data_IF_265737541128
#
_entry.id   IF_265737541128
#
_cell.length_a   1.000
_cell.length_b   1.000
_cell.length_c   1.000
_cell.angle_alpha   90.00
_cell.angle_beta   90.00
_cell.angle_gamma   90.00
#
_symmetry.space_group_name_H-M   'P 1'
#
loop_
_entity.id
_entity.type
_entity.pdbx_description
1 polymer ?
#
# COMPACT_ATOMS: atom_id res chain seq x y z
N UNK A 1 7.83 19.70 -10.91
CA UNK A 1 6.44 18.61 -10.36
C UNK A 1 5.80 19.96 -9.15
N UNK A 2 4.26 20.52 -9.44
CA UNK A 2 4.10 21.44 -8.13
C UNK A 2 3.14 20.04 -6.82
N UNK A 3 3.35 20.46 -6.11
CA UNK A 3 3.00 19.36 -4.73
C UNK A 3 1.56 19.94 -4.84
N UNK A 4 0.40 18.85 -4.42
CA UNK A 4 -1.07 18.90 -3.59
C UNK A 4 -0.60 19.08 -2.05
N UNK A 5 -0.87 20.21 -1.91
CA UNK A 5 -0.64 20.26 -0.48
C UNK A 5 -2.02 20.67 0.06
N UNK A 6 -2.25 19.41 1.43
CA UNK A 6 -3.60 19.50 2.24
C UNK A 6 -3.43 19.64 3.14
N UNK A 7 -3.36 20.76 3.94
CA UNK A 7 -3.28 21.64 4.96
C UNK A 7 -3.11 20.52 6.55
N UNK A 8 -4.28 20.05 6.22
CA UNK A 8 -4.54 18.95 7.52
C UNK A 8 -4.30 17.44 7.38
N UNK A 9 -3.49 17.07 5.98
CA UNK A 9 -3.06 15.85 5.56
C UNK A 9 -2.83 14.93 7.24
N UNK A 10 -1.96 15.29 7.37
CA UNK A 10 -1.33 14.67 8.87
C UNK A 10 -2.19 13.75 9.97
N UNK A 11 -3.89 14.16 9.86
CA UNK A 11 -4.67 13.60 10.61
C UNK A 11 -5.08 12.72 9.76
N UNK A 12 -5.05 12.85 8.45
CA UNK A 12 -5.06 11.44 7.63
C UNK A 12 -4.31 10.22 7.92
N UNK A 13 -3.42 10.46 8.82
CA UNK A 13 -3.04 9.31 9.34
C UNK A 13 -3.03 8.28 11.05
N UNK A 14 -2.66 7.23 10.74
CA UNK A 14 -3.09 6.72 12.09
C UNK A 14 -1.92 5.72 12.44
N UNK A 15 -1.88 6.07 13.93
CA UNK A 15 -0.54 4.54 14.47
C UNK A 15 -0.20 3.42 13.73
N UNK A 16 0.66 2.85 13.74
CA UNK A 16 1.17 1.82 13.44
C UNK A 16 0.50 1.36 11.69
N UNK A 17 0.67 2.54 10.97
CA UNK A 17 0.40 2.27 9.51
C UNK A 17 1.92 2.08 8.93
N UNK A 18 2.23 2.07 7.57
CA UNK A 18 3.26 1.98 6.84
C UNK A 18 4.46 2.70 7.13
N UNK A 19 4.28 3.61 7.68
CA UNK A 19 4.92 4.59 7.83
C UNK A 19 5.93 5.77 7.07
N UNK A 20 5.23 5.14 5.34
CA UNK A 20 5.19 5.46 4.32
C UNK A 20 5.13 7.42 4.41
N UNK A 21 4.21 7.84 4.40
CA UNK A 21 4.44 9.68 4.98
C UNK A 21 4.43 9.78 6.31
N UNK A 22 5.25 10.80 6.14
CA UNK A 22 6.31 11.13 7.87
C UNK A 22 5.15 11.84 8.40
N UNK A 23 5.45 12.27 9.23
CA UNK A 23 4.56 13.20 10.50
C UNK A 23 3.97 14.45 10.26
N UNK A 24 4.22 15.03 9.19
CA UNK A 24 3.60 16.16 8.29
C UNK A 24 2.56 15.48 7.24
N UNK A 25 2.39 14.16 6.84
CA UNK A 25 2.06 13.76 6.02
C UNK A 25 2.61 13.82 4.17
N UNK A 26 3.46 13.91 4.20
CA UNK A 26 4.20 13.81 3.23
C UNK A 26 4.65 12.50 2.92
N UNK A 27 5.17 11.99 1.45
CA UNK A 27 5.15 11.18 1.00
C UNK A 27 7.00 10.79 1.20
N UNK A 28 7.13 9.88 1.41
CA UNK A 28 9.18 9.49 1.59
C UNK A 28 9.52 8.27 0.82
N UNK A 29 10.15 8.60 -0.11
CA UNK A 29 10.31 7.67 -1.02
C UNK A 29 11.33 6.85 -0.90
N UNK A 30 12.00 6.55 0.32
CA UNK A 30 12.97 5.78 0.71
C UNK A 30 12.28 4.90 1.87
N UNK A 31 10.91 5.48 2.45
CA UNK A 31 10.27 4.53 3.05
C UNK A 31 9.33 3.50 2.41
N UNK A 32 8.93 4.22 1.46
CA UNK A 32 8.17 3.20 0.66
C UNK A 32 9.10 2.24 -0.38
N UNK A 33 10.38 2.41 -0.57
CA UNK A 33 11.76 1.57 -1.02
C UNK A 33 11.57 0.52 -0.08
N UNK A 34 12.08 0.73 1.62
CA UNK A 34 12.23 0.10 2.73
C UNK A 34 11.08 -0.97 2.48
N UNK A 35 10.06 -0.66 2.83
CA UNK A 35 8.63 -1.78 2.69
C UNK A 35 9.04 -3.03 1.93
N UNK A 36 9.80 -2.92 1.30
CA UNK A 36 10.46 -4.08 0.07
C UNK A 36 11.64 -4.67 0.82
N UNK A 37 12.77 -3.64 1.36
CA UNK A 37 14.13 -4.21 1.57
C UNK A 37 14.03 -4.71 2.78
N UNK A 38 12.71 -4.35 3.43
CA UNK A 38 12.82 -5.39 5.33
C UNK A 38 11.74 -6.49 4.65
N UNK A 39 10.65 -6.30 3.62
CA UNK A 39 9.69 -7.78 4.18
C UNK A 39 9.73 -8.38 2.73
N UNK A 40 10.05 -8.00 1.84
CA UNK A 40 10.31 -8.75 0.16
C UNK A 40 10.68 -9.54 0.01
N UNK A 41 10.86 -10.62 0.81
CA UNK A 41 11.89 -11.59 0.93
C UNK A 41 12.02 -13.00 0.09
N UNK A 42 10.83 -13.04 -0.47
CA UNK A 42 10.39 -14.42 -1.57
C UNK A 42 11.17 -13.39 -3.02
N UNK A 43 10.23 -12.18 -3.05
CA UNK A 43 10.10 -11.86 -4.25
C UNK A 43 10.59 -10.27 -4.09
N UNK A 44 11.32 -9.71 -4.62
CA UNK A 44 12.39 -8.42 -4.06
C UNK A 44 11.42 -7.75 -4.75
N UNK A 45 10.31 -7.41 -5.52
CA UNK A 45 9.33 -6.48 -6.03
C UNK A 45 7.76 -6.42 -5.90
N UNK A 46 7.62 -7.48 -4.86
CA UNK A 46 6.16 -7.91 -4.30
C UNK A 46 6.37 -8.52 -3.01
N UNK A 47 4.81 -8.37 -2.00
CA UNK A 47 4.87 -9.03 -0.99
C UNK A 47 3.94 -10.05 -1.32
N UNK A 48 4.38 -11.16 -0.49
CA UNK A 48 3.06 -12.35 -0.04
C UNK A 48 2.40 -11.85 0.75
N UNK A 49 0.67 -12.82 1.44
CA UNK A 49 0.37 -12.88 2.42
C UNK A 49 1.04 -12.72 3.69
N UNK A 50 2.26 -13.20 3.62
CA UNK A 50 2.81 -13.96 5.61
C UNK A 50 3.60 -12.62 5.42
N UNK A 51 4.58 -12.38 4.14
CA UNK A 51 5.18 -10.88 4.36
C UNK A 51 4.45 -9.73 4.73
N UNK A 52 3.22 -9.75 3.74
CA UNK A 52 2.38 -8.75 4.45
C UNK A 52 2.18 -8.67 5.79
N UNK A 53 1.55 -9.99 6.14
CA UNK A 53 1.23 -10.36 7.21
C UNK A 53 2.50 -9.80 8.63
N UNK A 54 3.77 -9.72 8.30
CA UNK A 54 4.76 -10.01 9.11
C UNK A 54 5.10 -8.52 9.03
N UNK A 55 5.05 -7.67 8.01
CA UNK A 55 5.13 -6.09 8.22
C UNK A 55 3.61 -5.63 9.20
N UNK A 56 2.44 -6.23 8.96
CA UNK A 56 1.52 -5.68 9.54
C UNK A 56 1.82 -5.91 11.11
N UNK A 57 2.17 -7.18 11.89
CA UNK A 57 3.29 -7.05 12.85
C UNK A 57 4.49 -6.47 13.19
N UNK A 58 4.68 -5.94 12.69
CA UNK A 58 6.07 -5.23 12.96
C UNK A 58 5.66 -3.69 12.68
N UNK A 59 4.94 -3.36 12.35
CA UNK A 59 5.01 -1.58 12.26
C UNK A 59 3.82 -1.71 13.46
N UNK A 60 3.83 -2.51 14.37
CA UNK A 60 2.30 -2.41 15.65
C UNK A 60 2.95 -1.35 16.30
N UNK A 61 2.35 -0.16 16.99
CA UNK A 61 3.01 0.44 18.09
C UNK A 61 1.81 0.13 18.99
N UNK A 62 3.12 0.16 20.40
CA UNK A 62 2.57 -0.70 21.69
C UNK A 62 1.10 0.03 21.89
N UNK A 63 0.15 -0.61 22.41
CA UNK A 63 -1.24 -0.21 22.80
C UNK A 63 -1.68 0.78 21.74
N UNK A 64 -1.28 0.71 20.70
CA UNK A 64 -2.32 1.36 19.52
C UNK A 64 -3.27 0.26 18.97
N UNK A 65 -4.65 -0.49 19.50
CA UNK A 65 -5.61 -1.23 18.89
C UNK A 65 -6.10 -0.72 17.70
N UNK A 66 -6.57 0.70 17.86
CA UNK A 66 -7.31 0.88 16.78
C UNK A 66 -6.13 1.19 15.44
N UNK A 67 -5.34 1.74 15.56
CA UNK A 67 -3.93 1.51 14.75
C UNK A 67 -3.50 0.24 13.48
N UNK A 68 -3.52 -0.80 15.15
CA UNK A 68 -3.74 -2.22 14.31
C UNK A 68 -4.72 -2.31 13.44
N UNK A 69 -6.00 -2.24 14.27
CA UNK A 69 -7.26 -2.41 12.90
C UNK A 69 -7.47 -2.03 11.94
N UNK A 70 -7.09 -0.25 12.26
CA UNK A 70 -6.74 0.21 10.66
C UNK A 70 -6.02 -0.32 9.24
N UNK A 71 -4.74 -0.57 9.82
CA UNK A 71 -3.63 -0.70 8.74
C UNK A 71 -4.17 -2.38 8.57
N UNK A 72 -4.22 -3.14 9.60
CA UNK A 72 -5.40 -4.23 8.74
C UNK A 72 -5.99 -4.70 7.75
N UNK A 73 -7.17 -3.84 8.10
CA UNK A 73 -8.14 -3.53 7.08
C UNK A 73 -7.77 -3.07 6.07
N UNK A 74 -6.46 -1.83 6.06
CA UNK A 74 -6.45 -1.09 4.84
C UNK A 74 -5.66 -2.01 3.71
N UNK A 75 -4.46 -2.81 4.29
CA UNK A 75 -3.61 -3.45 4.12
C UNK A 75 -4.12 -4.80 3.59
N UNK A 76 -4.95 -5.38 4.17
CA UNK A 76 -6.25 -7.08 3.48
C UNK A 76 -7.08 -6.21 2.53
N UNK A 77 -7.40 -5.24 2.21
CA UNK A 77 -8.58 -4.68 1.39
C UNK A 77 -7.81 -4.44 0.36
N UNK A 78 -6.57 -3.72 0.41
CA UNK A 78 -5.40 -3.82 -0.75
C UNK A 78 -5.36 -5.13 -1.50
N UNK A 79 -4.50 -5.77 -0.35
CA UNK A 79 -4.35 -7.18 -1.34
C UNK A 79 -5.07 -8.46 -1.68
N UNK A 80 -6.80 -7.85 -1.11
CA UNK A 80 -7.75 -9.00 -1.81
C UNK A 80 -7.96 -8.52 -3.28
N UNK A 81 -7.91 -7.17 -2.97
CA UNK A 81 -8.15 -6.11 -4.60
C UNK A 81 -7.19 -6.50 -5.25
N UNK A 82 -6.60 -6.76 -4.93
CA UNK A 82 -4.84 -6.29 -6.08
C UNK A 82 -4.10 -7.32 -6.29
N UNK A 83 -3.89 -8.22 -5.54
CA UNK A 83 -2.59 -9.74 -5.42
C UNK A 83 -3.17 -9.94 -7.27
N UNK A 84 -1.84 -10.25 -7.55
CA UNK A 84 -2.18 -11.04 -9.06
C UNK A 84 -2.46 -12.65 -8.66
N UNK A 85 -2.90 -13.27 -9.81
CA UNK A 85 -3.03 -14.68 -9.77
C UNK A 85 -2.13 -15.30 -9.64
N UNK A 86 -0.41 -15.04 -8.88
CA UNK A 86 0.09 -15.64 -8.21
C UNK A 86 0.17 -15.15 -6.55
N UNK A 87 -0.85 -14.27 -6.24
CA UNK A 87 -1.05 -14.00 -4.98
C UNK A 87 0.00 -12.86 -4.47
N UNK A 88 0.60 -12.63 -5.40
CA UNK A 88 1.39 -11.33 -5.11
C UNK A 88 1.14 -9.90 -5.20
N UNK A 89 1.55 -9.29 -3.82
CA UNK A 89 0.94 -7.82 -3.75
C UNK A 89 2.01 -7.24 -4.78
N UNK A 90 2.50 -6.85 -5.79
CA UNK A 90 3.12 -5.96 -6.80
C UNK A 90 3.58 -4.38 -6.32
N UNK A 91 4.94 -4.13 -6.03
CA UNK A 91 5.14 -2.94 -5.70
C UNK A 91 4.66 -1.79 -6.77
N UNK A 92 4.38 -2.10 -7.74
CA UNK A 92 4.01 -0.70 -8.85
C UNK A 92 2.32 -0.64 -8.38
N UNK A 93 2.15 -1.79 -8.17
CA UNK A 93 0.46 -1.82 -7.88
C UNK A 93 0.08 -0.91 -6.19
N UNK A 94 0.91 -1.43 -5.26
CA UNK A 94 1.20 -0.69 -4.06
C UNK A 94 1.54 1.15 -4.41
N UNK A 95 2.68 1.16 -5.21
CA UNK A 95 2.70 2.72 -5.87
C UNK A 95 1.90 3.35 -6.46
N UNK A 96 1.01 3.19 -6.55
CA UNK A 96 -0.58 3.58 -7.51
C UNK A 96 -1.39 3.79 -6.07
N UNK A 97 -1.26 3.33 -5.05
CA UNK A 97 -1.83 3.49 -3.92
C UNK A 97 -2.36 4.96 -3.67
N UNK A 98 -0.26 5.03 -3.71
CA UNK A 98 0.49 6.65 -2.87
C UNK A 98 0.50 7.46 -4.13
N UNK A 99 0.23 7.58 -5.10
CA UNK A 99 0.54 8.26 -6.10
C UNK A 99 -0.98 8.95 -6.88
N UNK A 100 -1.98 7.84 -6.66
CA UNK A 100 -3.51 8.14 -6.96
C UNK A 100 -3.55 7.84 -8.05
N UNK A 101 -2.84 6.68 -9.21
CA UNK A 101 -3.22 6.19 -10.33
C UNK A 101 -3.85 4.90 -9.98
N UNK A 102 -4.13 4.18 -8.88
CA UNK A 102 -4.59 2.90 -8.75
C UNK A 102 -6.21 2.47 -9.57
N UNK A 103 -6.92 2.79 -8.93
CA UNK A 103 -8.17 2.85 -10.04
C UNK A 103 -8.33 3.51 -11.33
N UNK A 104 -7.76 4.15 -11.72
CA UNK A 104 -7.24 4.38 -12.81
C UNK A 104 -6.98 3.30 -14.06
N UNK A 105 -5.71 2.59 -13.37
CA UNK A 105 -5.39 1.59 -13.91
C UNK A 105 -6.07 0.41 -13.71
N UNK A 106 -6.49 0.50 -12.66
CA UNK A 106 -7.91 -0.95 -12.86
C UNK A 106 -9.07 -0.83 -13.17
N UNK A 107 -9.16 0.48 -13.70
CA UNK A 107 -10.83 1.13 -14.69
C UNK A 107 -9.72 0.50 -16.11
N UNK A 108 -8.46 0.76 -16.58
CA UNK A 108 -8.03 0.26 -18.15
C UNK A 108 -8.15 -1.08 -18.10
N UNK A 109 -7.60 -1.70 -17.32
CA UNK A 109 -7.51 -3.13 -17.32
C UNK A 109 -8.31 -3.87 -17.89
N UNK A 110 -9.71 -3.71 -16.57
CA UNK A 110 -11.30 -4.35 -16.94
C UNK A 110 -11.57 -3.64 -18.30
N UNK A 111 -11.62 -2.35 -18.59
CA UNK A 111 -12.20 -2.02 -20.44
C UNK A 111 -11.34 -2.86 -20.82
N UNK A 112 -10.11 -3.18 -20.98
CA UNK A 112 -9.71 -3.17 -22.20
C UNK A 112 -9.56 -5.13 -22.16
N UNK A 113 -10.13 -5.66 -21.02
CA UNK A 113 -10.58 -6.98 -21.12
C UNK A 113 -11.60 -7.60 -21.29
N UNK A 114 -12.66 -6.35 -21.54
CA UNK A 114 -13.79 -6.51 -22.12
C UNK A 114 -13.89 -6.47 -23.37
N UNK A 115 -12.94 -5.59 -24.06
CA UNK A 115 -13.22 -4.82 -25.44
C UNK A 115 -12.35 -6.27 -26.12
N UNK A 116 -11.49 -6.93 -25.07
CA UNK A 116 -11.07 -8.08 -26.18
C UNK A 116 -11.90 -9.64 -26.11
N UNK A 117 -13.41 -9.83 -25.29
CA UNK A 117 -13.87 -10.30 -24.85
C UNK A 117 -14.89 -10.43 -26.47
N UNK A 118 -14.97 -9.27 -27.12
CA UNK A 118 -16.20 -8.98 -27.97
C UNK A 118 -14.89 -8.93 -29.36
#
# INVERSE_FOLDING_TARGET
MLPIEVKNIHFAKHGSDSGVYDTQGRFVPSKFERIFIKFARTHPDALTSDELSAMLKANREPQDYRGWVASLTEWKTLYILCKDDQGLLRKETIRAVYDGSLFEQMERERSGAAKKKE
#
